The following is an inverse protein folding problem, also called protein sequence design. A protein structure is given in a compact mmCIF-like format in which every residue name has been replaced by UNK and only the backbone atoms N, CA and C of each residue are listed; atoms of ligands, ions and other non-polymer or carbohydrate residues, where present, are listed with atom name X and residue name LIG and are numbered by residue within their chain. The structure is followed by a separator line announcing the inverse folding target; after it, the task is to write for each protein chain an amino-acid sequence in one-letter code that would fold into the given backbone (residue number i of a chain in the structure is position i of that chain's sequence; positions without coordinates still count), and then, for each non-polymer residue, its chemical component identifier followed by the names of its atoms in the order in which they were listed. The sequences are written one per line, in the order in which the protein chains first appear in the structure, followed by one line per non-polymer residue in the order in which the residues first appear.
data_IF_211872703250
#
_entry.id   IF_211872703250
#
_cell.length_a   1.000
_cell.length_b   1.000
_cell.length_c   1.000
_cell.angle_alpha   90.00
_cell.angle_beta   90.00
_cell.angle_gamma   90.00
#
_symmetry.space_group_name_H-M   'P 1'
#
loop_
_entity.id
_entity.type
_entity.pdbx_description
1 polymer ?
#
# COMPACT_ATOMS: atom_id res chain seq x y z
N UNK A 1 -8.61 38.00 3.50
CA UNK A 1 -10.68 37.11 3.80
C UNK A 1 -10.06 36.43 4.69
N UNK A 2 -11.60 35.83 5.67
CA UNK A 2 -11.53 35.37 6.87
C UNK A 2 -12.29 34.08 6.41
N UNK A 3 -10.91 33.19 7.16
CA UNK A 3 -10.06 31.47 7.55
C UNK A 3 -11.21 31.07 8.52
N UNK A 4 -12.26 30.04 7.92
CA UNK A 4 -12.81 29.02 9.30
C UNK A 4 -12.24 28.51 9.61
N UNK A 5 -12.60 27.81 10.69
CA UNK A 5 -12.14 26.29 10.66
C UNK A 5 -12.89 25.45 11.80
N UNK A 6 -12.82 23.87 12.20
CA UNK A 6 -14.07 23.33 12.41
C UNK A 6 -12.86 22.02 13.12
N UNK A 7 -12.96 21.81 14.25
CA UNK A 7 -12.56 20.51 14.52
C UNK A 7 -13.78 19.29 14.95
N UNK A 8 -13.08 18.40 14.16
CA UNK A 8 -14.28 17.07 14.02
C UNK A 8 -13.44 16.78 15.83
N UNK A 9 -14.66 15.92 16.15
CA UNK A 9 -14.33 14.92 17.23
C UNK A 9 -15.04 13.53 17.19
N UNK A 10 -14.57 12.37 17.48
CA UNK A 10 -14.94 11.11 17.98
C UNK A 10 -15.55 11.15 19.34
N UNK A 11 -16.66 10.49 19.12
CA UNK A 11 -17.66 10.37 21.14
C UNK A 11 -17.66 9.60 21.21
N UNK A 12 -16.42 9.47 22.50
CA UNK A 12 -16.35 7.92 23.00
C UNK A 12 -17.24 7.73 23.66
N UNK A 13 -18.33 8.43 24.46
CA UNK A 13 -19.33 8.01 25.12
C UNK A 13 -20.15 9.60 25.09
N UNK A 14 -21.13 9.32 24.49
CA UNK A 14 -22.13 10.40 24.41
C UNK A 14 -22.79 11.41 25.74
N UNK A 15 -22.91 10.56 27.02
CA UNK A 15 -23.86 10.41 28.18
C UNK A 15 -22.56 11.53 28.87
N UNK A 16 -21.25 10.93 28.90
CA UNK A 16 -20.35 11.91 29.80
C UNK A 16 -19.48 13.26 29.08
N UNK A 17 -19.95 13.09 27.54
CA UNK A 17 -19.35 14.16 26.54
C UNK A 17 -17.71 14.10 26.37
N UNK A 18 -17.83 12.39 26.29
CA UNK A 18 -16.09 12.65 26.13
C UNK A 18 -15.85 12.47 24.78
N UNK A 19 -15.00 13.43 24.57
CA UNK A 19 -14.82 13.26 23.03
C UNK A 19 -12.82 13.53 22.36
N UNK A 20 -12.57 13.24 21.41
CA UNK A 20 -11.66 13.56 21.18
C UNK A 20 -11.20 14.33 19.52
N UNK A 21 -10.44 15.11 20.01
CA UNK A 21 -10.79 15.63 18.72
C UNK A 21 -9.53 14.80 17.60
N UNK A 22 -10.06 14.71 16.24
CA UNK A 22 -8.91 13.48 15.25
C UNK A 22 -9.09 14.00 14.21
N UNK A 23 -9.42 15.12 13.84
CA UNK A 23 -9.14 15.88 12.48
C UNK A 23 -9.90 17.36 12.81
N UNK A 24 -8.95 18.24 11.90
CA UNK A 24 -9.29 19.56 11.43
C UNK A 24 -9.70 19.70 9.90
N UNK A 25 -10.87 20.84 9.74
CA UNK A 25 -11.53 21.11 8.39
C UNK A 25 -10.95 22.75 8.67
N UNK A 26 -10.38 23.21 7.37
CA UNK A 26 -10.03 24.72 7.40
C UNK A 26 -10.42 25.32 6.00
N UNK A 27 -11.16 26.06 5.71
CA UNK A 27 -11.28 27.27 4.67
C UNK A 27 -11.16 28.27 4.89
N UNK A 28 -10.92 29.46 3.65
CA UNK A 28 -11.23 30.26 3.18
C UNK A 28 -12.01 30.91 1.98
N UNK A 29 -13.14 29.69 1.94
CA UNK A 29 -14.12 30.10 0.99
C UNK A 29 -13.39 29.98 -1.03
N UNK A 30 -12.15 29.59 -0.51
CA UNK A 30 -11.86 29.58 -1.72
C UNK A 30 -10.64 28.69 -1.97
N UNK A 31 -10.17 27.63 -1.05
CA UNK A 31 -9.31 26.82 -0.39
C UNK A 31 -10.24 25.74 0.45
N UNK A 32 -9.95 24.42 0.08
CA UNK A 32 -10.28 23.75 1.74
C UNK A 32 -9.39 22.65 1.74
N UNK A 33 -9.28 22.43 2.79
CA UNK A 33 -8.09 21.48 3.86
C UNK A 33 -8.76 20.28 4.62
N UNK A 34 -8.42 19.40 4.55
CA UNK A 34 -9.05 18.44 6.09
C UNK A 34 -8.02 17.57 6.03
N UNK A 35 -7.62 17.12 7.11
CA UNK A 35 -6.91 16.19 7.38
C UNK A 35 -7.46 15.48 8.94
N UNK A 36 -7.46 14.04 8.79
CA UNK A 36 -7.52 13.56 9.95
C UNK A 36 -5.77 12.54 10.88
N UNK A 37 -5.72 12.48 11.95
CA UNK A 37 -4.99 11.56 12.07
C UNK A 37 -5.05 9.97 12.40
N UNK A 38 -4.57 9.27 11.69
CA UNK A 38 -4.52 8.15 11.34
C UNK A 38 -4.00 7.01 12.70
N UNK A 39 -2.96 8.17 13.41
CA UNK A 39 -2.59 7.32 14.08
C UNK A 39 -3.08 7.28 15.67
N UNK A 40 -4.11 8.76 16.31
CA UNK A 40 -4.75 8.51 17.00
C UNK A 40 -5.97 8.30 16.64
N UNK A 41 -6.59 8.00 15.01
CA UNK A 41 -7.85 6.74 15.27
C UNK A 41 -7.08 5.65 15.79
N UNK A 42 -6.37 5.01 15.46
CA UNK A 42 -5.77 3.45 15.51
C UNK A 42 -5.73 4.11 16.99
N UNK A 43 -5.01 4.01 18.20
CA UNK A 43 -5.31 3.87 19.71
C UNK A 43 -6.46 4.49 20.16
N UNK A 44 -7.51 4.70 19.56
CA UNK A 44 -9.09 4.16 20.16
C UNK A 44 -9.57 2.81 19.70
N UNK A 45 -8.74 2.30 18.93
CA UNK A 45 -9.62 0.50 18.33
C UNK A 45 -9.87 -0.57 19.22
N UNK A 46 -8.95 -0.03 20.63
CA UNK A 46 -9.33 -0.68 21.87
C UNK A 46 -10.28 -0.13 22.31
N UNK A 47 -10.76 1.31 22.31
CA UNK A 47 -12.02 1.61 23.29
C UNK A 47 -13.14 1.30 22.52
N UNK A 48 -12.58 2.16 21.22
CA UNK A 48 -14.40 1.77 20.44
C UNK A 48 -14.59 0.36 19.85
N UNK A 49 -15.72 -0.39 19.97
CA UNK A 49 -16.44 -1.54 19.26
C UNK A 49 -15.60 -1.33 18.00
N UNK A 50 -15.91 -2.47 17.58
CA UNK A 50 -15.23 -2.53 16.37
C UNK A 50 -15.60 -2.15 14.92
N UNK A 51 -17.22 -2.15 14.72
CA UNK A 51 -18.18 -1.19 14.59
C UNK A 51 -18.57 0.07 13.89
N UNK A 52 -18.17 0.88 15.17
CA UNK A 52 -18.15 1.83 15.12
C UNK A 52 -16.66 2.64 14.78
N UNK A 53 -15.96 2.14 14.75
CA UNK A 53 -14.46 2.02 14.77
C UNK A 53 -14.61 2.40 13.12
N UNK A 54 -15.05 1.37 12.54
CA UNK A 54 -14.88 1.03 11.01
C UNK A 54 -16.03 2.31 10.33
N UNK A 55 -16.98 2.42 10.86
CA UNK A 55 -18.00 3.55 10.71
C UNK A 55 -17.13 5.02 10.42
N UNK A 56 -16.46 5.44 11.65
CA UNK A 56 -15.65 6.63 11.76
C UNK A 56 -14.74 6.59 10.82
N UNK A 57 -13.66 5.04 10.31
CA UNK A 57 -12.47 5.57 9.51
C UNK A 57 -13.43 5.52 7.91
N UNK A 58 -14.32 4.85 7.70
CA UNK A 58 -15.13 5.27 6.48
C UNK A 58 -15.63 6.42 6.44
N UNK A 59 -16.36 7.19 7.28
CA UNK A 59 -16.74 8.37 7.36
C UNK A 59 -16.11 9.60 6.94
N UNK A 60 -14.81 9.43 7.71
CA UNK A 60 -13.40 10.19 7.96
C UNK A 60 -12.46 10.16 6.09
N UNK A 61 -12.47 8.94 5.99
CA UNK A 61 -12.27 8.84 4.54
C UNK A 61 -12.90 9.35 3.13
N UNK A 62 -14.10 9.47 3.43
CA UNK A 62 -15.12 9.86 2.98
C UNK A 62 -14.95 11.67 2.80
N UNK A 63 -14.74 11.87 3.65
CA UNK A 63 -14.61 13.61 3.73
C UNK A 63 -13.40 13.67 3.11
N UNK A 64 -12.24 13.08 3.41
CA UNK A 64 -10.86 13.75 2.81
C UNK A 64 -10.95 13.31 1.49
N UNK A 65 -11.59 12.03 0.33
CA UNK A 65 -11.84 11.65 -0.51
C UNK A 65 -12.96 13.10 -1.38
N UNK A 66 -13.76 13.40 -0.86
CA UNK A 66 -14.59 14.12 -1.28
C UNK A 66 -13.43 15.60 -1.68
N UNK A 67 -12.73 16.44 -0.50
CA UNK A 67 -12.20 17.13 -0.46
C UNK A 67 -10.74 17.29 -1.55
N UNK A 68 -10.17 15.63 -1.61
CA UNK A 68 -9.02 15.74 -2.49
C UNK A 68 -9.39 15.51 -4.28
N UNK A 69 -10.63 14.83 -4.37
CA UNK A 69 -11.29 14.83 -5.49
C UNK A 69 -11.26 16.00 -6.26
N UNK A 70 -11.39 17.30 -5.69
CA UNK A 70 -11.26 19.15 -6.01
C UNK A 70 -10.64 19.34 -6.86
N UNK A 71 -9.11 18.74 -6.06
CA UNK A 71 -7.42 18.71 -6.74
C UNK A 71 -7.18 18.87 -7.76
N UNK A 72 -7.80 17.57 -8.00
CA UNK A 72 -7.19 16.48 -9.39
C UNK A 72 -8.23 17.01 -10.61
N UNK A 73 -7.38 18.36 -11.48
CA UNK A 73 -7.93 18.39 -12.24
C UNK A 73 -7.96 17.05 -13.25
N UNK A 74 -8.64 16.11 -13.20
CA UNK A 74 -8.67 14.88 -14.49
C UNK A 74 -9.46 15.58 -15.41
N UNK A 75 -9.01 15.78 -16.46
CA UNK A 75 -9.30 16.31 -17.55
C UNK A 75 -10.08 15.55 -18.92
N UNK A 76 -10.22 13.81 -18.08
CA UNK A 76 -10.80 13.05 -18.78
C UNK A 76 -12.22 12.38 -18.29
N UNK A 77 -13.14 12.86 -17.73
CA UNK A 77 -14.20 11.95 -17.21
C UNK A 77 -15.39 12.67 -18.19
N UNK A 78 -16.32 12.35 -18.97
CA UNK A 78 -17.18 12.06 -20.24
C UNK A 78 -18.53 12.42 -19.61
N UNK A 79 -18.89 12.78 -18.25
CA UNK A 79 -19.44 12.82 -17.40
C UNK A 79 -19.34 14.17 -16.69
N UNK A 80 -20.16 15.24 -17.28
CA UNK A 80 -20.24 16.51 -16.48
C UNK A 80 -20.57 16.38 -15.22
N UNK A 81 -19.38 16.47 -14.20
CA UNK A 81 -20.22 16.95 -12.87
C UNK A 81 -20.30 17.75 -12.62
N UNK A 82 -21.56 18.00 -12.16
CA UNK A 82 -22.61 19.22 -11.99
C UNK A 82 -21.57 19.73 -10.73
N UNK A 83 -21.48 20.78 -10.87
CA UNK A 83 -20.81 21.99 -10.21
C UNK A 83 -21.81 21.80 -8.58
N UNK A 84 -21.03 20.73 -7.64
CA UNK A 84 -20.74 20.62 -6.73
C UNK A 84 -19.40 21.29 -6.55
N UNK A 85 -20.05 22.80 -6.62
CA UNK A 85 -18.62 23.61 -5.61
C UNK A 85 -18.70 23.21 -4.43
N UNK A 86 -17.43 23.79 -3.90
CA UNK A 86 -16.67 23.09 -2.49
C UNK A 86 -17.80 24.29 -1.62
N UNK A 87 -18.76 24.64 -2.01
CA UNK A 87 -19.81 25.65 -1.35
C UNK A 87 -20.53 24.46 0.33
N UNK A 88 -20.23 23.42 -0.06
CA UNK A 88 -20.81 22.77 1.27
C UNK A 88 -19.88 23.34 2.67
N UNK A 89 -18.61 23.30 2.13
CA UNK A 89 -17.89 24.22 3.81
C UNK A 89 -18.09 24.96 3.62
N UNK A 90 -19.18 25.80 4.32
CA UNK A 90 -19.47 27.04 4.45
C UNK A 90 -19.88 27.03 5.92
N UNK A 91 -19.93 28.44 6.43
CA UNK A 91 -19.96 28.59 7.66
C UNK A 91 -21.42 28.28 8.43
N UNK A 92 -22.26 28.46 7.47
CA UNK A 92 -23.63 28.22 8.02
C UNK A 92 -23.76 26.57 7.60
N UNK A 93 -23.42 25.56 6.94
CA UNK A 93 -23.54 24.28 6.90
C UNK A 93 -22.29 23.52 7.98
N UNK A 94 -21.58 24.03 8.79
CA UNK A 94 -20.33 23.89 9.47
C UNK A 94 -21.03 24.38 11.22
N UNK A 95 -21.77 25.06 10.93
CA UNK A 95 -22.85 25.50 11.95
C UNK A 95 -24.16 24.11 11.90
N UNK A 96 -24.27 24.21 10.47
CA UNK A 96 -25.29 23.00 11.37
C UNK A 96 -24.68 21.83 11.24
N UNK A 97 -23.98 21.29 11.11
CA UNK A 97 -23.16 20.28 11.16
C UNK A 97 -22.99 19.79 12.47
N UNK A 98 -22.54 20.72 13.34
CA UNK A 98 -22.16 21.09 14.69
C UNK A 98 -23.16 21.20 15.85
N UNK A 99 -24.50 21.14 15.16
CA UNK A 99 -26.01 21.17 15.70
C UNK A 99 -26.43 19.99 16.10
N UNK A 100 -26.45 19.03 14.87
CA UNK A 100 -26.75 17.64 14.21
C UNK A 100 -26.00 16.39 14.42
N UNK A 101 -24.86 16.45 14.03
CA UNK A 101 -23.69 15.63 13.95
C UNK A 101 -22.83 14.79 15.50
N UNK A 102 -23.87 14.76 16.45
CA UNK A 102 -23.69 14.35 17.65
C UNK A 102 -23.42 13.17 17.61
N UNK A 103 -23.66 11.92 17.25
CA UNK A 103 -23.63 10.09 17.12
C UNK A 103 -22.26 9.54 17.47
N UNK A 104 -21.69 10.21 16.16
CA UNK A 104 -20.21 9.12 16.20
C UNK A 104 -19.35 10.02 15.76
N UNK A 105 -19.51 11.54 14.87
CA UNK A 105 -18.43 12.33 14.92
C UNK A 105 -19.10 13.53 15.20
N UNK A 106 -17.96 14.88 15.94
CA UNK A 106 -18.80 15.69 16.34
C UNK A 106 -18.35 17.18 15.56
N UNK A 107 -18.67 17.83 15.34
CA UNK A 107 -18.03 19.40 14.07
C UNK A 107 -17.93 20.31 15.23
N UNK A 108 -16.81 20.85 15.92
CA UNK A 108 -16.70 22.34 16.55
C UNK A 108 -17.29 22.98 15.83
N UNK A 109 -18.30 23.83 16.23
CA UNK A 109 -18.70 25.41 15.70
C UNK A 109 -17.39 26.16 14.85
N UNK A 110 -18.01 26.65 14.09
CA UNK A 110 -16.96 27.19 13.01
C UNK A 110 -16.37 28.65 13.59
N UNK A 111 -15.00 28.79 13.45
CA UNK A 111 -14.46 30.18 14.29
C UNK A 111 -13.82 30.27 12.67
N UNK A 112 -13.98 31.90 13.39
CA UNK A 112 -13.25 32.59 11.83
C UNK A 112 -11.39 32.96 12.95
N UNK A 113 -10.51 33.08 12.25
CA UNK A 113 -9.09 33.73 11.85
C UNK A 113 -8.92 34.45 10.98
N UNK A 114 -7.79 35.57 11.43
CA UNK A 114 -7.25 36.84 10.32
C UNK A 114 -6.08 36.16 9.96
N UNK A 115 -5.91 35.25 9.28
CA UNK A 115 -4.60 34.19 8.72
C UNK A 115 -4.83 33.71 7.41
N UNK A 116 -4.29 33.85 6.75
CA UNK A 116 -3.77 33.31 5.37
C UNK A 116 -4.22 31.98 5.41
N UNK A 117 -5.27 31.42 4.39
CA UNK A 117 -4.32 30.05 4.51
C UNK A 117 -3.65 29.71 3.49
N UNK A 118 -2.44 28.92 4.09
CA UNK A 118 -1.14 28.22 3.30
C UNK A 118 -1.28 27.45 4.12
N UNK A 119 -0.45 26.37 3.46
CA UNK A 119 -0.15 24.74 3.92
C UNK A 119 0.43 24.57 5.22
N UNK A 120 1.83 25.52 5.91
CA UNK A 120 2.36 26.19 6.81
C UNK A 120 1.52 26.39 8.10
N UNK A 121 0.85 27.11 8.04
CA UNK A 121 -0.60 27.78 8.61
C UNK A 121 -1.48 26.31 9.11
N UNK A 122 -2.31 25.60 8.11
CA UNK A 122 -2.82 24.57 7.87
C UNK A 122 -2.25 23.56 9.18
N UNK A 123 -0.62 23.56 9.04
CA UNK A 123 0.10 22.20 9.60
C UNK A 123 0.31 22.81 10.73
N UNK A 124 0.12 24.05 11.40
CA UNK A 124 0.23 24.79 12.55
C UNK A 124 -0.72 24.55 13.08
N UNK A 125 -1.81 24.87 12.59
CA UNK A 125 -3.30 24.66 13.27
C UNK A 125 -3.53 23.42 13.60
N UNK A 126 -3.21 21.82 12.51
CA UNK A 126 -3.66 20.55 12.50
C UNK A 126 -2.09 19.93 14.14
N UNK A 127 -1.26 20.54 13.84
CA UNK A 127 -0.50 20.13 15.12
C UNK A 127 -0.88 20.78 16.15
N UNK A 128 -1.73 21.97 16.62
CA UNK A 128 -2.30 22.41 17.86
C UNK A 128 -3.56 21.71 18.30
N UNK A 129 -4.13 21.63 17.51
CA UNK A 129 -5.30 20.70 17.81
C UNK A 129 -5.57 19.32 17.69
N UNK A 130 -4.81 18.85 16.85
CA UNK A 130 -5.14 17.29 16.66
C UNK A 130 -4.25 16.57 17.03
N UNK A 131 -2.86 16.39 16.49
CA UNK A 131 -1.70 15.86 16.70
C UNK A 131 -0.32 16.35 15.77
N UNK A 132 0.74 15.65 16.37
CA UNK A 132 1.83 16.32 15.17
C UNK A 132 1.67 15.27 13.90
N UNK A 133 1.88 16.81 13.40
CA UNK A 133 1.30 16.68 11.74
C UNK A 133 2.80 15.61 10.95
N UNK A 134 2.28 14.61 10.85
CA UNK A 134 2.74 13.23 10.06
C UNK A 134 2.67 14.05 8.55
N UNK A 135 3.98 14.54 8.08
CA UNK A 135 4.03 14.58 6.69
C UNK A 135 3.02 13.28 5.65
N UNK A 136 2.13 12.99 5.74
CA UNK A 136 2.34 11.76 5.13
C UNK A 136 3.05 11.56 3.38
N UNK A 137 4.16 12.32 3.49
CA UNK A 137 4.87 11.90 2.18
C UNK A 137 6.04 11.38 3.33
N UNK A 138 6.04 10.61 4.24
CA UNK A 138 6.71 9.65 4.35
C UNK A 138 5.60 8.11 4.38
N UNK A 139 4.94 8.20 3.14
CA UNK A 139 5.19 6.95 2.70
C UNK A 139 6.77 6.85 2.50
N UNK A 140 7.42 5.77 2.83
CA UNK A 140 8.54 5.17 2.49
C UNK A 140 8.03 4.75 1.24
N UNK A 141 8.97 5.39 0.14
CA UNK A 141 8.58 4.73 -1.12
C UNK A 141 8.20 3.59 -1.18
N UNK A 142 6.88 2.97 -1.42
CA UNK A 142 6.44 1.79 -1.48
C UNK A 142 7.25 0.85 -1.95
N UNK A 143 8.26 0.37 -0.94
CA UNK A 143 9.41 -0.39 -0.91
C UNK A 143 9.24 -1.42 -1.98
N UNK A 144 9.29 -1.22 -3.26
CA UNK A 144 8.40 -2.05 -4.06
C UNK A 144 9.67 -3.37 -4.77
N UNK A 145 9.69 -4.25 -3.95
CA UNK A 145 10.85 -5.39 -4.64
C UNK A 145 10.68 -5.46 -5.65
N UNK A 146 10.11 -5.86 -6.14
CA UNK A 146 9.73 -5.65 -8.02
C UNK A 146 10.48 -4.97 -8.78
N UNK A 147 10.20 -3.71 -8.70
CA UNK A 147 10.70 -2.65 -8.89
C UNK A 147 12.58 -2.27 -9.06
N UNK A 148 12.91 -2.45 -7.60
CA UNK A 148 14.49 -2.66 -7.45
C UNK A 148 14.59 -3.97 -8.45
N UNK A 149 14.56 -5.21 -8.32
CA UNK A 149 14.82 -6.63 -9.12
C UNK A 149 14.72 -5.95 -10.68
N UNK A 150 13.37 -5.74 -11.60
CA UNK A 150 13.19 -4.99 -13.02
C UNK A 150 14.87 -3.76 -12.94
N UNK A 151 14.87 -2.77 -12.42
CA UNK A 151 16.12 -1.82 -12.67
C UNK A 151 17.33 -2.57 -12.60
N UNK A 152 17.51 -3.53 -11.67
CA UNK A 152 19.07 -4.33 -11.34
C UNK A 152 19.63 -5.22 -12.03
N UNK A 153 18.76 -5.87 -11.38
CA UNK A 153 19.03 -7.63 -12.32
C UNK A 153 18.83 -7.73 -13.49
N UNK A 154 17.16 -7.42 -14.01
CA UNK A 154 16.77 -7.72 -15.50
C UNK A 154 17.33 -6.90 -16.64
N UNK A 155 18.49 -6.11 -16.93
CA UNK A 155 19.01 -5.54 -18.07
C UNK A 155 20.30 -6.18 -18.18
N UNK A 156 21.04 -6.84 -16.64
CA UNK A 156 21.90 -7.80 -17.18
C UNK A 156 21.43 -9.11 -17.30
N UNK A 157 20.77 -9.78 -16.71
CA UNK A 157 20.31 -10.81 -17.53
C UNK A 157 19.03 -11.05 -18.69
N UNK A 158 18.61 -10.44 -19.41
CA UNK A 158 17.70 -10.42 -20.42
C UNK A 158 18.23 -11.09 -21.70
N UNK A 159 19.73 -10.95 -22.04
CA UNK A 159 20.34 -11.81 -23.60
C UNK A 159 20.43 -13.27 -22.98
N UNK A 160 20.35 -13.43 -21.50
CA UNK A 160 20.64 -15.11 -21.41
C UNK A 160 19.20 -15.91 -20.63
N UNK A 161 18.33 -15.21 -20.29
CA UNK A 161 17.06 -15.79 -19.30
C UNK A 161 15.83 -15.06 -20.45
N UNK A 162 14.96 -15.88 -20.30
CA UNK A 162 13.33 -15.38 -20.71
C UNK A 162 13.13 -14.28 -19.67
N UNK A 163 12.58 -13.13 -19.39
CA UNK A 163 12.14 -12.04 -18.10
C UNK A 163 10.84 -12.20 -18.80
N UNK A 164 9.56 -12.07 -17.51
CA UNK A 164 8.00 -12.03 -17.16
C UNK A 164 7.74 -12.58 -18.61
N UNK A 165 7.71 -13.90 -18.36
CA UNK A 165 6.34 -14.61 -19.05
C UNK A 165 5.98 -15.66 -18.49
N UNK A 166 4.72 -15.26 -18.63
CA UNK A 166 3.23 -15.96 -18.48
C UNK A 166 3.70 -17.25 -19.37
N UNK A 167 3.39 -18.83 -18.13
CA UNK A 167 3.82 -19.56 -18.25
C UNK A 167 2.10 -20.42 -18.79
N UNK A 168 1.94 -21.35 -19.26
CA UNK A 168 0.78 -22.09 -19.07
C UNK A 168 0.51 -23.34 -19.28
N UNK A 169 -0.61 -23.94 -19.30
CA UNK A 169 -0.67 -25.69 -19.42
C UNK A 169 -0.11 -25.83 -20.70
N UNK A 170 0.48 -24.65 -21.79
CA UNK A 170 0.74 -24.76 -23.15
C UNK A 170 2.20 -25.46 -22.92
N UNK A 171 3.03 -24.35 -21.63
CA UNK A 171 4.08 -24.82 -21.96
C UNK A 171 4.70 -25.96 -20.63
N UNK A 172 3.90 -26.07 -19.81
CA UNK A 172 4.06 -26.97 -18.55
C UNK A 172 2.74 -27.86 -18.70
N UNK A 173 2.78 -29.27 -19.06
CA UNK A 173 1.60 -29.81 -18.78
C UNK A 173 1.15 -30.16 -17.54
N UNK A 174 1.32 -30.30 -16.39
CA UNK A 174 1.81 -29.79 -15.31
C UNK A 174 0.95 -28.86 -14.36
N UNK A 175 0.88 -27.72 -15.27
CA UNK A 175 1.08 -26.87 -14.74
C UNK A 175 -0.50 -26.53 -14.73
N UNK A 176 -1.18 -26.12 -13.29
CA UNK A 176 -3.07 -26.26 -13.57
C UNK A 176 -3.69 -24.84 -13.89
N UNK A 177 -2.59 -23.66 -12.98
CA UNK A 177 -2.56 -22.61 -13.51
C UNK A 177 -1.87 -21.53 -14.13
N UNK A 178 -2.28 -20.90 -14.96
CA UNK A 178 -0.82 -19.70 -14.99
C UNK A 178 -0.26 -18.83 -14.21
N UNK A 179 1.15 -19.02 -14.74
CA UNK A 179 2.17 -18.12 -13.89
C UNK A 179 3.06 -17.80 -14.67
N UNK A 180 2.82 -16.02 -13.99
CA UNK A 180 3.98 -14.92 -14.59
C UNK A 180 5.56 -15.32 -13.76
N UNK A 181 6.52 -15.19 -14.43
CA UNK A 181 7.39 -15.88 -13.91
C UNK A 181 8.82 -14.40 -13.84
N UNK A 182 9.26 -13.71 -13.05
CA UNK A 182 10.32 -13.34 -13.35
C UNK A 182 11.40 -13.39 -13.78
N UNK A 183 12.23 -14.36 -14.21
CA UNK A 183 12.53 -14.83 -15.05
C UNK A 183 12.73 -16.78 -15.30
N UNK A 184 12.93 -17.19 -16.40
CA UNK A 184 13.57 -18.72 -16.63
C UNK A 184 14.28 -19.27 -17.68
N UNK A 185 15.60 -19.62 -17.44
CA UNK A 185 16.45 -20.11 -18.67
C UNK A 185 16.53 -22.02 -18.23
N UNK A 186 18.08 -22.22 -18.94
CA UNK A 186 18.18 -23.49 -18.65
C UNK A 186 19.50 -23.88 -19.21
N UNK A 187 20.67 -24.58 -18.36
CA UNK A 187 22.08 -24.58 -18.79
C UNK A 187 22.13 -26.66 -18.42
N UNK A 188 21.03 -27.40 -18.74
CA UNK A 188 21.35 -28.54 -18.53
C UNK A 188 20.40 -28.87 -17.46
N UNK A 189 20.40 -27.93 -16.71
CA UNK A 189 19.32 -27.93 -15.35
C UNK A 189 18.36 -26.59 -15.79
N UNK A 190 17.09 -26.84 -15.25
CA UNK A 190 16.16 -25.52 -15.29
C UNK A 190 16.59 -24.41 -14.32
N UNK A 191 16.75 -23.01 -14.70
CA UNK A 191 16.82 -22.36 -13.91
C UNK A 191 15.83 -21.35 -13.61
N UNK A 192 14.73 -20.92 -12.57
CA UNK A 192 14.28 -19.74 -12.41
C UNK A 192 13.88 -18.98 -11.25
N UNK A 193 14.12 -18.07 -11.26
CA UNK A 193 13.18 -17.14 -10.44
C UNK A 193 12.29 -16.36 -10.28
N UNK A 194 12.29 -15.97 -8.80
CA UNK A 194 11.19 -15.13 -8.62
C UNK A 194 10.75 -14.30 -7.68
N UNK A 195 10.06 -12.62 -7.87
CA UNK A 195 10.37 -11.98 -6.98
C UNK A 195 9.58 -12.01 -6.02
N UNK A 196 9.18 -12.40 -4.53
CA UNK A 196 8.47 -12.11 -3.84
C UNK A 196 8.18 -11.07 -2.54
N UNK A 197 7.53 -9.92 -2.52
CA UNK A 197 6.93 -9.41 -1.39
C UNK A 197 6.52 -9.63 -0.30
N UNK A 198 7.52 -10.43 1.20
CA UNK A 198 7.20 -10.60 2.17
C UNK A 198 6.41 -9.49 3.25
N UNK A 199 6.46 -8.54 2.62
CA UNK A 199 5.45 -7.21 3.54
C UNK A 199 3.69 -7.16 2.47
N UNK A 200 3.80 -8.41 1.96
CA UNK A 200 2.24 -7.94 1.46
C UNK A 200 1.28 -8.68 2.40
N UNK A 201 0.26 -8.90 2.47
CA UNK A 201 -1.01 -9.91 3.10
C UNK A 201 -0.99 -11.41 2.90
N UNK A 202 -0.72 -11.68 4.34
CA UNK A 202 -0.20 -13.02 4.39
C UNK A 202 -0.94 -13.46 3.00
N UNK A 203 -2.19 -14.13 2.98
CA UNK A 203 -2.84 -14.54 2.17
C UNK A 203 -2.22 -14.66 0.80
N UNK A 204 -1.89 -13.34 0.29
CA UNK A 204 -1.73 -13.02 -1.12
C UNK A 204 0.15 -13.60 -1.14
N UNK A 205 0.73 -13.63 -0.04
CA UNK A 205 2.44 -14.33 -0.02
C UNK A 205 2.07 -15.89 -0.17
N UNK A 206 1.19 -16.22 0.94
CA UNK A 206 1.11 -17.62 0.72
C UNK A 206 0.70 -18.29 -0.95
N UNK A 207 -0.09 -17.60 -1.13
CA UNK A 207 -0.44 -17.52 -2.56
C UNK A 207 1.24 -17.39 -4.06
N UNK A 208 1.53 -16.53 -3.37
CA UNK A 208 2.19 -16.36 -4.03
C UNK A 208 3.86 -17.47 -4.20
N UNK A 209 3.96 -17.88 -3.09
CA UNK A 209 4.70 -19.11 -2.78
C UNK A 209 4.29 -20.39 -3.30
N UNK A 210 2.96 -20.49 -2.87
CA UNK A 210 2.49 -21.85 -3.25
C UNK A 210 2.95 -22.60 -5.24
N UNK A 211 2.08 -20.66 -5.90
CA UNK A 211 2.17 -20.59 -6.88
C UNK A 211 3.75 -21.24 -7.65
N UNK A 212 4.77 -20.47 -7.03
CA UNK A 212 5.87 -20.80 -7.67
C UNK A 212 6.42 -22.34 -7.09
N UNK A 213 6.14 -22.85 -5.70
CA UNK A 213 6.72 -24.09 -5.37
C UNK A 213 5.44 -25.18 -6.55
N UNK A 214 4.67 -24.54 -6.73
CA UNK A 214 4.25 -25.72 -8.00
C UNK A 214 4.61 -25.32 -9.04
N UNK A 215 5.10 -24.32 -9.87
CA UNK A 215 5.41 -24.20 -10.86
C UNK A 215 6.95 -25.09 -11.14
N UNK A 216 7.70 -24.69 -10.41
CA UNK A 216 9.20 -25.70 -9.52
C UNK A 216 8.93 -27.49 -10.15
N UNK A 217 7.82 -27.50 -9.47
CA UNK A 217 7.14 -29.31 -9.02
C UNK A 217 7.00 -29.23 -10.52
N UNK A 218 6.18 -28.74 -11.32
CA UNK A 218 5.49 -29.02 -12.91
C UNK A 218 7.18 -28.53 -13.67
N UNK A 219 7.92 -28.23 -13.75
CA UNK A 219 9.19 -28.49 -14.44
C UNK A 219 10.04 -29.48 -14.05
N UNK A 220 9.96 -30.11 -12.80
CA UNK A 220 10.73 -31.09 -12.76
C UNK A 220 10.48 -32.18 -13.02
N UNK A 221 8.46 -32.43 -13.23
CA UNK A 221 7.87 -33.47 -13.52
C UNK A 221 8.10 -33.59 -15.06
N UNK A 222 8.80 -32.83 -15.99
CA UNK A 222 8.99 -32.67 -17.35
C UNK A 222 10.38 -33.67 -17.61
N UNK A 223 11.32 -33.07 -16.21
CA UNK A 223 13.10 -33.48 -16.72
C UNK A 223 13.55 -34.47 -15.81
N UNK A 224 14.67 -34.71 -15.66
CA UNK A 224 15.18 -36.06 -14.96
C UNK A 224 15.55 -34.90 -13.90
N UNK A 225 16.12 -33.80 -13.53
CA UNK A 225 16.84 -33.16 -13.14
C UNK A 225 15.80 -32.21 -12.07
N UNK A 226 16.50 -31.93 -11.02
CA UNK A 226 16.43 -30.74 -9.73
C UNK A 226 16.61 -29.38 -10.26
N UNK A 227 15.97 -28.68 -10.39
CA UNK A 227 16.16 -27.32 -10.75
C UNK A 227 17.07 -26.04 -10.09
N UNK A 228 17.27 -25.20 -10.35
CA UNK A 228 17.89 -24.07 -9.52
C UNK A 228 16.82 -23.03 -9.72
N UNK A 229 16.01 -22.87 -7.96
CA UNK A 229 15.14 -21.70 -8.17
C UNK A 229 15.70 -20.77 -7.09
N UNK A 230 15.35 -19.90 -7.42
CA UNK A 230 15.48 -18.73 -6.62
C UNK A 230 14.30 -17.62 -6.54
N UNK A 231 14.36 -17.33 -5.20
CA UNK A 231 13.14 -16.87 -4.59
C UNK A 231 13.87 -14.89 -4.00
N UNK A 232 13.55 -14.06 -4.93
CA UNK A 232 14.20 -12.80 -4.32
C UNK A 232 13.61 -12.10 -3.59
N UNK A 233 13.84 -11.60 -2.53
CA UNK A 233 12.92 -10.39 -1.39
C UNK A 233 13.76 -10.08 -0.69
N UNK A 234 13.25 -9.53 0.38
CA UNK A 234 13.50 -8.74 1.75
C UNK A 234 13.04 -9.68 2.95
N UNK A 235 13.82 -9.73 3.91
CA UNK A 235 13.23 -10.29 5.29
C UNK A 235 12.09 -8.80 5.75
N UNK A 236 11.03 -9.71 5.90
CA UNK A 236 9.77 -9.24 6.58
C UNK A 236 10.02 -7.94 7.76
N UNK A 237 9.65 -6.46 7.63
CA UNK A 237 9.84 -5.77 9.03
C UNK A 237 9.89 -6.45 10.10
N UNK A 238 8.75 -6.94 10.54
CA UNK A 238 8.28 -7.47 11.59
C UNK A 238 8.26 -9.09 11.69
N UNK A 239 9.88 -9.14 12.62
CA UNK A 239 10.11 -10.38 12.92
C UNK A 239 8.97 -11.49 13.69
N UNK A 240 7.72 -10.95 14.43
CA UNK A 240 6.92 -11.88 14.68
C UNK A 240 5.25 -12.21 14.34
N UNK A 241 5.93 -12.17 12.85
CA UNK A 241 4.27 -11.99 12.25
C UNK A 241 4.32 -13.78 10.85
N UNK A 242 3.48 -13.80 10.74
CA UNK A 242 3.23 -14.77 9.78
C UNK A 242 4.23 -15.29 8.54
N UNK A 243 4.50 -14.13 8.59
CA UNK A 243 5.48 -13.49 6.74
C UNK A 243 6.93 -14.10 7.65
N UNK A 244 7.11 -13.49 8.38
CA UNK A 244 8.63 -13.52 9.18
C UNK A 244 8.88 -15.30 8.76
N UNK A 245 7.90 -15.89 9.63
CA UNK A 245 7.84 -17.61 9.43
C UNK A 245 7.72 -18.40 8.27
N UNK A 246 6.95 -17.89 7.18
CA UNK A 246 7.17 -18.25 5.76
C UNK A 246 8.53 -17.50 5.37
N UNK A 247 8.96 -16.36 5.58
CA UNK A 247 10.37 -16.32 4.59
C UNK A 247 11.29 -17.08 5.62
N UNK A 248 11.72 -17.32 6.99
CA UNK A 248 12.82 -18.31 7.88
C UNK A 248 12.20 -19.78 7.07
N UNK A 249 11.16 -20.03 6.92
CA UNK A 249 10.81 -21.46 6.29
C UNK A 249 11.52 -21.80 4.68
N UNK A 250 11.21 -19.98 4.00
CA UNK A 250 11.68 -20.59 2.26
C UNK A 250 13.20 -20.06 2.44
N UNK A 251 14.19 -19.63 3.32
CA UNK A 251 15.12 -19.54 3.58
C UNK A 251 15.88 -20.22 3.73
N UNK A 252 15.57 -21.17 4.86
CA UNK A 252 16.28 -22.25 5.71
C UNK A 252 15.69 -23.95 4.40
N UNK A 253 14.99 -23.86 3.51
CA UNK A 253 14.84 -24.94 2.50
C UNK A 253 15.71 -25.19 1.59
N UNK A 254 16.22 -26.54 1.32
CA UNK A 254 16.95 -26.83 0.32
C UNK A 254 17.13 -26.80 -1.19
N UNK A 255 15.39 -26.79 -1.74
CA UNK A 255 15.24 -26.96 -2.71
C UNK A 255 15.12 -25.26 -3.30
N UNK A 256 14.91 -24.16 -2.36
CA UNK A 256 14.64 -22.54 -3.32
C UNK A 256 15.91 -21.88 -2.60
N UNK A 257 16.91 -21.09 -3.14
CA UNK A 257 17.62 -20.18 -3.43
C UNK A 257 17.42 -18.59 -2.74
N UNK A 258 17.05 -18.36 -1.07
CA UNK A 258 16.78 -17.20 -1.14
C UNK A 258 17.80 -15.98 -1.14
N UNK A 259 17.44 -15.01 -2.37
CA UNK A 259 18.19 -14.00 -2.09
C UNK A 259 17.99 -12.45 -1.88
N UNK A 260 18.30 -12.09 -1.22
CA UNK A 260 18.09 -10.43 -1.18
C UNK A 260 18.40 -10.01 -2.39
N UNK A 261 17.39 -8.79 -2.05
CA UNK A 261 17.32 -7.56 -3.25
C UNK A 261 18.46 -6.70 -3.04
N UNK A 262 19.33 -6.83 -2.37
CA UNK A 262 20.60 -6.23 -1.80
C UNK A 262 21.98 -7.01 -2.66
N UNK A 263 21.32 -8.07 -2.58
CA UNK A 263 22.57 -9.19 -3.57
C UNK A 263 22.13 -9.63 -4.61
N UNK A 264 21.47 -9.79 -5.60
CA UNK A 264 20.76 -9.45 -6.73
C UNK A 264 21.75 -9.89 -7.54
N UNK A 265 22.81 -9.46 -7.33
CA UNK A 265 24.35 -9.97 -8.13
C UNK A 265 24.68 -11.33 -8.20
N UNK A 266 24.27 -11.95 -7.33
CA UNK A 266 24.83 -13.04 -7.06
C UNK A 266 24.14 -14.23 -8.58
N UNK A 267 22.76 -13.29 -8.76
CA UNK A 267 22.28 -14.38 -9.74
C UNK A 267 22.69 -13.95 -11.05
N UNK A 268 23.46 -12.91 -11.33
CA UNK A 268 23.49 -12.29 -12.33
C UNK A 268 25.11 -13.70 -12.49
N UNK A 269 25.98 -13.36 -11.90
CA UNK A 269 27.13 -14.61 -11.23
C UNK A 269 27.02 -15.70 -11.78
N UNK A 270 26.19 -16.53 -10.93
CA UNK A 270 25.81 -17.71 -11.55
C UNK A 270 24.92 -17.80 -12.82
N UNK A 271 24.01 -16.90 -13.80
CA UNK A 271 23.63 -17.08 -14.54
C UNK A 271 25.11 -17.45 -15.59
N UNK A 272 25.97 -15.95 -15.71
CA UNK A 272 26.94 -15.83 -16.82
C UNK A 272 27.81 -16.93 -16.30
N UNK A 273 27.64 -17.36 -14.71
CA UNK A 273 29.29 -18.93 -15.07
C UNK A 273 29.30 -19.98 -15.48
N UNK A 274 27.30 -20.65 -15.17
CA UNK A 274 27.02 -21.49 -16.21
C UNK A 274 26.54 -21.95 -17.32
N UNK A 275 26.62 -20.20 -17.46
CA UNK A 275 26.13 -20.05 -19.24
C UNK A 275 24.56 -20.28 -19.42
N UNK A 276 23.67 -19.77 -18.60
CA UNK A 276 22.66 -20.22 -19.03
C UNK A 276 21.90 -19.34 -20.40
N UNK A 277 20.66 -20.14 -20.60
CA UNK A 277 20.47 -19.89 -21.73
C UNK A 277 18.81 -19.64 -21.60
N UNK A 278 17.83 -19.00 -22.25
CA UNK A 278 16.48 -18.75 -22.39
C UNK A 278 16.20 -19.86 -22.53
N UNK A 279 15.31 -20.55 -21.86
CA UNK A 279 14.44 -21.44 -21.67
C UNK A 279 13.64 -22.02 -23.30
N UNK A 280 12.98 -20.68 -23.45
CA UNK A 280 12.43 -20.70 -24.22
C UNK A 280 12.95 -20.11 -25.91
N UNK A 281 12.71 -20.18 -27.22
CA UNK A 281 13.50 -19.70 -27.91
C UNK A 281 12.60 -18.31 -28.69
#
# INVERSE_FOLDING_TARGET
MKTIYSILYVNLNTTLNERVSIGVLVSNGSKNYFKFSSDKLSAFKGILNSERYGLVKSYLKSIDKEIVSDNIVDSNKLFIKRDFKNDWINESYLVYLSRYSNNIIQFSEPKTIDVDLNDNTFKRIFEKYIFKFSNDTNVEPEFNVHSIVKKQLFPKIQEKVNIEKTLTSDDFENLFAPIDIDFIGVNGIPVAGQTIDFEKSHYYLENDVTRFVSLTKAIELEGDSRGKYFVLGREPQKRVNKNHLLWEHIRDTEFLEFVDISEVGIIEDYIQKNNVRPFFD
#
